data_IF_500613312396
#
_entry.id   IF_500613312396
#
_cell.length_a   1.000
_cell.length_b   1.000
_cell.length_c   1.000
_cell.angle_alpha   90.00
_cell.angle_beta   90.00
_cell.angle_gamma   90.00
#
_symmetry.space_group_name_H-M   'P 1'
#
loop_
_entity.id
_entity.type
_entity.pdbx_description
1 polymer ?
#
# COMPACT_ATOMS: atom_id res chain seq x y z
N UNK A 1 -31.55 11.18 51.17
CA UNK A 1 -30.50 10.33 50.26
C UNK A 1 -29.57 9.90 51.30
N UNK A 2 -29.79 8.25 51.25
CA UNK A 2 -28.94 7.53 52.25
C UNK A 2 -27.44 7.60 51.96
N UNK A 3 -26.73 8.10 53.38
CA UNK A 3 -25.10 8.10 53.24
C UNK A 3 -24.45 7.03 52.74
N UNK A 4 -25.05 5.87 52.72
CA UNK A 4 -24.52 4.74 52.13
C UNK A 4 -25.00 4.71 50.52
N UNK A 5 -25.61 5.53 49.55
CA UNK A 5 -25.69 5.61 48.30
C UNK A 5 -24.64 6.38 47.99
N UNK A 6 -24.39 7.48 48.38
CA UNK A 6 -23.16 8.48 48.21
C UNK A 6 -22.08 7.77 47.84
N UNK A 7 -21.26 6.73 48.91
CA UNK A 7 -20.20 6.15 49.06
C UNK A 7 -20.28 5.22 47.69
N UNK A 8 -21.34 4.58 47.39
CA UNK A 8 -21.33 3.82 46.49
C UNK A 8 -20.76 4.04 44.80
N UNK A 9 -21.51 5.59 45.04
CA UNK A 9 -21.31 6.24 43.57
C UNK A 9 -20.23 6.64 43.87
N UNK A 10 -19.31 7.18 44.15
CA UNK A 10 -18.27 7.47 44.36
C UNK A 10 -17.15 6.45 44.16
N UNK A 11 -17.31 5.11 44.97
CA UNK A 11 -16.44 4.70 44.46
C UNK A 11 -16.58 4.10 43.46
N UNK A 12 -17.92 4.13 42.56
CA UNK A 12 -18.12 3.68 40.76
C UNK A 12 -17.25 4.47 40.43
N UNK A 13 -17.40 5.77 40.28
CA UNK A 13 -16.47 6.54 39.74
C UNK A 13 -15.18 6.77 39.44
N UNK A 14 -14.50 6.39 40.88
CA UNK A 14 -13.04 6.75 41.28
C UNK A 14 -12.73 5.71 39.99
N UNK A 15 -13.92 4.02 40.53
CA UNK A 15 -12.92 2.62 39.46
C UNK A 15 -13.18 3.11 38.26
N UNK A 16 -14.02 3.80 37.53
CA UNK A 16 -14.31 3.89 36.01
C UNK A 16 -13.22 5.26 35.81
N UNK A 17 -12.72 6.10 36.20
CA UNK A 17 -11.75 7.17 35.84
C UNK A 17 -10.43 6.39 36.15
N UNK A 18 -9.74 5.63 37.26
CA UNK A 18 -8.76 4.46 37.19
C UNK A 18 -8.86 3.54 35.84
N UNK A 19 -9.80 2.79 35.51
CA UNK A 19 -9.65 2.22 33.99
C UNK A 19 -9.57 3.28 33.10
N UNK A 20 -9.98 3.88 32.59
CA UNK A 20 -9.70 4.74 31.54
C UNK A 20 -8.22 5.41 31.89
N UNK A 21 -7.83 5.53 32.89
CA UNK A 21 -6.36 5.96 33.03
C UNK A 21 -5.30 5.05 32.37
N UNK A 22 -5.60 3.57 32.85
CA UNK A 22 -5.09 2.40 32.46
C UNK A 22 -4.68 2.35 31.15
N UNK A 23 -5.85 2.31 30.26
CA UNK A 23 -6.09 2.55 28.76
C UNK A 23 -5.32 3.12 28.35
N UNK A 24 -5.26 4.70 28.76
CA UNK A 24 -4.82 5.85 27.72
C UNK A 24 -3.45 5.65 28.27
N UNK A 25 -2.91 5.18 29.51
CA UNK A 25 -1.46 4.69 29.67
C UNK A 25 -0.65 4.03 28.77
N UNK A 26 -1.82 2.65 28.29
CA UNK A 26 -0.91 1.70 27.39
C UNK A 26 -1.10 2.24 26.14
N UNK A 27 -2.22 3.07 25.52
CA UNK A 27 -2.17 3.78 24.14
C UNK A 27 -0.62 3.97 24.02
N UNK A 28 -0.56 5.14 25.17
CA UNK A 28 0.62 5.91 24.91
C UNK A 28 1.92 5.38 25.28
N UNK A 29 1.88 4.14 25.86
CA UNK A 29 3.47 3.71 26.18
C UNK A 29 3.48 2.95 24.80
N UNK A 30 2.95 2.72 23.84
CA UNK A 30 3.28 2.04 22.34
C UNK A 30 4.37 2.53 21.03
N UNK A 31 3.75 4.21 21.66
CA UNK A 31 4.86 5.43 20.55
C UNK A 31 6.04 5.65 20.72
N UNK A 32 6.54 5.58 21.69
CA UNK A 32 7.77 5.35 22.20
C UNK A 32 8.70 4.33 22.53
N UNK A 33 9.15 3.46 21.80
CA UNK A 33 10.12 2.07 21.61
C UNK A 33 10.74 2.18 20.44
N UNK A 34 11.23 3.44 19.83
CA UNK A 34 12.15 3.32 18.82
C UNK A 34 13.77 2.92 19.58
N UNK A 35 13.80 1.63 19.45
CA UNK A 35 15.50 0.68 19.41
C UNK A 35 16.28 1.24 18.39
N UNK A 36 16.54 2.00 19.09
CA UNK A 36 18.35 2.37 18.46
C UNK A 36 19.20 1.14 18.72
N UNK A 37 19.58 0.31 17.36
CA UNK A 37 19.84 -0.81 17.54
C UNK A 37 21.37 -0.61 16.80
N UNK A 38 22.16 0.32 18.20
CA UNK A 38 23.86 0.59 17.32
C UNK A 38 24.27 -0.90 17.44
N UNK A 39 24.59 -1.54 16.59
CA UNK A 39 25.25 -2.32 16.04
C UNK A 39 26.25 -2.24 15.40
N UNK A 40 28.08 -2.20 16.27
CA UNK A 40 29.11 -2.22 15.97
C UNK A 40 29.52 -3.76 15.01
N UNK A 41 29.76 -3.53 14.16
CA UNK A 41 30.52 -4.29 13.36
C UNK A 41 31.85 -4.52 13.21
N UNK A 42 32.87 -4.98 13.13
CA UNK A 42 34.66 -4.37 13.15
C UNK A 42 34.77 -4.65 11.59
N UNK A 43 35.69 -3.38 10.90
CA UNK A 43 36.86 -3.58 10.19
C UNK A 43 37.67 -5.16 10.27
N UNK A 44 37.26 -5.59 9.07
CA UNK A 44 38.58 -6.54 8.44
C UNK A 44 38.98 -6.74 7.00
N UNK A 45 39.82 -6.22 6.37
CA UNK A 45 40.29 -7.00 5.29
C UNK A 45 39.72 -6.53 3.84
N UNK A 46 40.76 -6.08 2.97
CA UNK A 46 41.11 -6.25 1.90
C UNK A 46 41.05 -7.21 1.51
N UNK A 47 40.57 -7.67 -0.01
CA UNK A 47 41.32 -7.91 -0.83
C UNK A 47 40.15 -7.83 -2.45
N UNK A 48 40.60 -7.14 -3.20
CA UNK A 48 40.90 -6.87 -4.28
C UNK A 48 40.75 -7.33 -5.37
N UNK A 49 41.20 -7.13 -6.84
CA UNK A 49 40.53 -7.03 -8.18
C UNK A 49 39.69 -7.13 -8.47
N UNK A 50 38.94 -6.43 -9.68
CA UNK A 50 39.39 -6.48 -11.02
C UNK A 50 38.14 -5.50 -11.75
N UNK A 51 38.95 -4.36 -12.43
CA UNK A 51 38.08 -3.35 -12.78
C UNK A 51 37.92 -3.99 -14.45
N UNK A 52 37.24 -4.02 -14.89
CA UNK A 52 36.89 -3.51 -16.48
C UNK A 52 36.62 -2.38 -17.05
N UNK A 53 38.47 -2.11 -17.47
CA UNK A 53 38.21 -0.37 -18.46
C UNK A 53 37.66 -1.36 -19.67
N UNK A 54 36.73 -0.97 -20.23
CA UNK A 54 35.92 -0.47 -21.55
C UNK A 54 35.66 0.59 -22.48
N UNK A 55 37.11 1.22 -22.69
CA UNK A 55 37.24 2.13 -23.57
C UNK A 55 36.53 1.93 -24.84
N UNK A 56 35.87 2.80 -25.07
CA UNK A 56 35.20 2.86 -26.73
C UNK A 56 34.90 4.39 -27.08
N UNK A 57 36.55 5.28 -26.91
CA UNK A 57 36.02 6.79 -27.41
C UNK A 57 35.39 6.34 -29.27
N UNK A 58 34.56 7.04 -29.19
CA UNK A 58 34.39 7.53 -30.79
C UNK A 58 34.08 9.08 -30.74
N UNK A 59 34.68 9.89 -31.16
CA UNK A 59 35.03 11.27 -32.26
C UNK A 59 34.61 10.89 -33.94
N UNK A 60 33.63 11.42 -34.56
CA UNK A 60 33.72 12.45 -34.79
C UNK A 60 32.37 12.89 -35.76
N UNK A 61 32.63 14.12 -36.34
CA UNK A 61 31.60 14.55 -37.16
C UNK A 61 30.37 14.90 -37.28
N UNK A 62 29.76 16.31 -37.20
CA UNK A 62 29.60 17.46 -37.91
C UNK A 62 28.64 16.98 -39.67
N UNK A 63 27.28 17.30 -39.25
CA UNK A 63 26.85 17.82 -40.40
C UNK A 63 25.62 18.43 -40.09
N UNK A 64 25.38 19.94 -39.92
CA UNK A 64 24.56 20.97 -39.85
C UNK A 64 23.46 20.93 -41.41
N UNK A 65 22.39 20.59 -40.94
CA UNK A 65 21.49 20.88 -42.60
C UNK A 65 20.27 20.57 -41.54
N UNK A 66 20.16 22.20 -41.67
CA UNK A 66 18.62 22.64 -40.93
C UNK A 66 17.59 22.59 -41.57
N UNK A 67 16.96 20.69 -41.39
CA UNK A 67 15.98 20.60 -41.93
C UNK A 67 14.47 20.96 -41.18
N UNK A 68 13.80 21.93 -42.10
CA UNK A 68 12.53 22.63 -42.01
C UNK A 68 11.70 21.43 -41.27
N UNK A 69 11.56 21.04 -39.90
CA UNK A 69 10.42 20.76 -39.57
C UNK A 69 8.73 20.91 -39.45
N UNK A 70 8.23 19.92 -40.06
CA UNK A 70 6.94 20.42 -40.14
C UNK A 70 6.32 20.31 -38.64
N UNK A 71 5.31 21.17 -38.66
CA UNK A 71 4.84 21.37 -37.46
C UNK A 71 3.83 20.67 -37.41
N UNK A 72 4.16 19.14 -37.93
CA UNK A 72 3.36 18.17 -36.83
C UNK A 72 2.58 18.21 -35.56
N UNK A 73 1.55 18.64 -35.72
CA UNK A 73 0.79 18.51 -34.64
C UNK A 73 0.66 17.22 -33.67
N UNK A 74 1.60 17.70 -32.39
CA UNK A 74 1.83 16.66 -31.56
C UNK A 74 0.79 16.13 -31.20
N UNK A 75 0.49 14.74 -31.43
CA UNK A 75 -0.49 13.64 -30.78
C UNK A 75 0.41 13.43 -29.61
N UNK A 76 -0.05 14.51 -28.29
CA UNK A 76 0.35 14.57 -27.20
C UNK A 76 0.38 13.04 -26.78
N UNK A 77 1.41 12.03 -26.95
CA UNK A 77 1.41 10.81 -26.64
C UNK A 77 1.15 10.51 -25.17
N UNK A 78 -0.05 10.24 -24.94
CA UNK A 78 -0.36 10.55 -23.43
C UNK A 78 0.46 9.51 -22.43
N UNK A 79 0.99 10.18 -22.00
CA UNK A 79 2.15 9.81 -21.26
C UNK A 79 1.19 9.07 -19.72
N UNK A 80 1.20 7.12 -19.73
CA UNK A 80 0.43 6.26 -19.24
C UNK A 80 0.97 6.69 -17.84
N UNK A 81 0.77 7.45 -17.26
CA UNK A 81 1.31 7.52 -15.66
C UNK A 81 1.02 6.22 -14.75
N UNK A 82 1.70 6.09 -13.73
CA UNK A 82 1.87 4.44 -13.02
C UNK A 82 1.94 5.24 -11.92
N UNK A 83 1.19 4.22 -10.83
CA UNK A 83 1.20 4.30 -9.38
C UNK A 83 1.42 2.86 -8.71
N UNK A 84 2.92 2.84 -8.10
CA UNK A 84 2.73 1.93 -7.77
C UNK A 84 2.43 1.73 -5.69
N UNK A 85 1.83 0.79 -5.47
CA UNK A 85 0.89 1.11 -4.56
C UNK A 85 1.41 -0.55 -3.38
N UNK A 86 2.32 -1.22 -3.52
CA UNK A 86 3.20 -1.97 -2.46
C UNK A 86 4.87 -1.52 -2.15
N UNK A 87 4.74 -0.30 -1.85
CA UNK A 87 6.06 -0.03 -1.00
C UNK A 87 6.66 -1.12 -0.17
N UNK A 88 6.26 -1.73 0.33
CA UNK A 88 6.32 -3.22 1.14
C UNK A 88 5.38 -4.23 0.86
N UNK A 89 6.16 -5.32 1.63
CA UNK A 89 5.06 -6.66 1.39
C UNK A 89 4.24 -6.18 2.05
N UNK A 90 2.80 -6.89 1.12
CA UNK A 90 1.56 -6.46 1.55
C UNK A 90 1.00 -8.52 2.46
N UNK A 91 0.36 -7.80 3.71
CA UNK A 91 0.06 -9.16 4.48
C UNK A 91 -1.20 -9.08 4.55
N UNK A 92 -2.21 -8.42 4.43
CA UNK A 92 -3.34 -8.76 4.18
C UNK A 92 -4.40 -7.66 3.47
N UNK A 93 -5.27 -8.36 2.66
CA UNK A 93 -6.32 -7.31 1.87
C UNK A 93 -7.68 -7.66 2.45
N UNK A 94 -8.25 -6.58 2.40
CA UNK A 94 -10.31 -6.59 2.79
C UNK A 94 -10.66 -6.12 1.12
N UNK A 95 -11.51 -6.51 0.77
CA UNK A 95 -12.22 -6.35 -0.30
C UNK A 95 -13.29 -5.63 0.21
N UNK A 96 -14.69 -4.91 -0.34
CA UNK A 96 -15.91 -4.34 -0.22
C UNK A 96 -16.75 -5.25 -0.05
N UNK A 97 -16.54 -6.58 -0.60
CA UNK A 97 -17.30 -7.84 -1.10
C UNK A 97 -17.26 -8.19 0.35
N UNK A 98 -16.15 -7.98 1.15
CA UNK A 98 -16.30 -8.85 2.70
C UNK A 98 -15.11 -9.83 2.54
N UNK A 99 -14.42 -10.11 1.46
CA UNK A 99 -13.28 -11.18 1.03
C UNK A 99 -12.01 -10.61 1.77
N UNK A 100 -11.82 -11.56 2.94
CA UNK A 100 -10.26 -10.99 3.60
C UNK A 100 -9.28 -12.25 3.35
N UNK A 101 -8.25 -11.94 3.19
CA UNK A 101 -7.28 -12.45 2.78
C UNK A 101 -6.05 -12.01 3.64
N UNK A 102 -5.22 -13.03 3.90
CA UNK A 102 -4.33 -12.69 4.62
C UNK A 102 -2.94 -14.02 4.63
N UNK A 103 -1.99 -13.55 4.91
CA UNK A 103 -0.68 -14.22 4.71
C UNK A 103 -0.40 -14.65 6.36
N UNK A 104 -0.24 -15.77 6.32
CA UNK A 104 0.65 -16.61 7.50
C UNK A 104 1.83 -17.46 7.13
N UNK A 105 2.82 -16.37 7.07
CA UNK A 105 3.98 -17.00 6.80
C UNK A 105 4.49 -17.20 5.68
N UNK A 106 4.45 -18.08 5.02
CA UNK A 106 4.70 -18.12 3.11
C UNK A 106 3.71 -18.80 2.61
N UNK A 107 2.04 -18.87 3.22
CA UNK A 107 1.13 -19.75 2.85
C UNK A 107 -0.06 -18.06 2.74
N UNK A 108 -0.95 -18.26 1.98
CA UNK A 108 -2.02 -17.35 1.86
C UNK A 108 -3.23 -17.73 2.11
N UNK A 109 -4.13 -17.02 3.00
CA UNK A 109 -5.98 -17.96 3.52
C UNK A 109 -6.37 -16.86 3.27
N UNK A 110 -7.79 -17.60 2.37
CA UNK A 110 -9.20 -16.38 3.21
C UNK A 110 -9.18 -16.91 4.02
N UNK A 111 -10.20 -15.75 5.03
CA UNK A 111 -10.41 -16.19 6.18
C UNK A 111 -12.01 -15.48 6.16
N UNK A 112 -12.67 -15.43 5.27
CA UNK A 112 -14.59 -15.24 4.76
C UNK A 112 -14.51 -15.22 3.50
N UNK A 113 -15.66 -16.23 3.33
CA UNK A 113 -16.61 -16.88 4.61
C UNK A 113 -16.13 -18.29 6.13
N UNK A 114 -14.74 -18.48 4.99
CA UNK A 114 -14.24 -19.65 6.12
C UNK A 114 -12.86 -19.46 5.85
N UNK A 115 -11.73 -20.18 6.48
CA UNK A 115 -10.12 -19.87 6.40
C UNK A 115 -10.28 -21.01 5.37
N UNK A 116 -9.84 -20.72 4.25
CA UNK A 116 -9.08 -21.50 3.24
C UNK A 116 -7.71 -21.15 2.80
N UNK A 117 -6.97 -22.08 2.55
CA UNK A 117 -6.10 -21.95 1.70
C UNK A 117 -5.93 -21.65 0.46
N UNK A 118 -5.34 -20.58 -0.07
CA UNK A 118 -4.87 -20.11 -1.68
C UNK A 118 -3.97 -20.63 -2.09
N UNK A 119 -3.97 -20.79 -3.60
CA UNK A 119 -2.91 -20.80 -4.11
C UNK A 119 -1.60 -19.45 -3.95
N UNK A 120 -0.43 -19.96 -3.39
CA UNK A 120 0.42 -18.99 -2.81
C UNK A 120 0.88 -18.26 -4.10
N UNK A 121 0.87 -19.28 -5.36
CA UNK A 121 1.80 -18.92 -6.38
C UNK A 121 0.77 -17.89 -7.36
N UNK A 122 -0.44 -18.23 -7.27
CA UNK A 122 -1.63 -17.41 -8.02
C UNK A 122 -1.31 -16.12 -7.39
N UNK A 123 -1.65 -15.90 -5.67
CA UNK A 123 -1.45 -14.47 -4.84
C UNK A 123 -0.14 -14.00 -5.17
N UNK A 124 0.92 -14.44 -5.14
CA UNK A 124 1.58 -14.01 -5.89
C UNK A 124 1.99 -13.32 -7.07
N UNK A 125 1.86 -14.13 -7.83
CA UNK A 125 1.73 -13.56 -9.43
C UNK A 125 0.22 -12.41 -9.55
N UNK A 126 -0.59 -12.14 -8.75
CA UNK A 126 -1.76 -11.40 -8.55
C UNK A 126 -0.74 -9.87 -8.35
N UNK A 127 -0.60 -9.89 -6.62
CA UNK A 127 0.09 -8.78 -6.61
C UNK A 127 1.56 -8.51 -7.49
N UNK A 128 2.25 -8.95 -7.68
CA UNK A 128 3.44 -8.76 -8.94
C UNK A 128 2.81 -8.23 -10.06
N UNK A 129 1.57 -8.87 -10.41
CA UNK A 129 0.93 -8.35 -11.71
C UNK A 129 0.39 -6.44 -11.42
N UNK A 130 -0.18 -6.45 -10.08
CA UNK A 130 -1.09 -5.66 -10.15
C UNK A 130 -0.40 -4.58 -9.00
N UNK A 131 0.83 -4.76 -8.30
CA UNK A 131 1.54 -3.77 -7.80
C UNK A 131 1.68 -2.40 -8.17
N UNK A 132 2.06 -2.36 -9.87
CA UNK A 132 1.93 -1.32 -10.54
C UNK A 132 0.62 -0.98 -11.48
N UNK A 133 -0.05 0.14 -11.01
CA UNK A 133 -1.45 0.45 -11.60
C UNK A 133 -1.37 1.05 -12.71
N UNK A 134 -1.38 0.70 -14.03
CA UNK A 134 -1.76 2.10 -15.13
C UNK A 134 -2.43 2.53 -14.74
N UNK A 135 -2.44 4.12 -14.41
CA UNK A 135 -3.56 5.06 -14.10
C UNK A 135 -3.90 5.44 -15.35
N UNK A 136 -5.25 6.76 -15.22
CA UNK A 136 -6.07 7.67 -16.49
C UNK A 136 -6.17 8.86 -15.94
N UNK A 137 -6.03 9.66 -16.14
CA UNK A 137 -6.63 11.25 -15.21
C UNK A 137 -6.01 11.22 -13.97
N UNK A 138 -4.28 11.17 -14.28
CA UNK A 138 -4.09 11.27 -13.00
C UNK A 138 -4.36 13.32 -12.18
N UNK A 139 -5.30 13.75 -11.27
CA UNK A 139 -5.29 14.69 -11.20
C UNK A 139 -4.73 14.72 -9.46
N UNK A 140 -4.76 15.69 -8.92
CA UNK A 140 -4.57 16.50 -7.44
C UNK A 140 -5.81 16.52 -7.35
N UNK A 141 -6.01 16.02 -6.14
CA UNK A 141 -7.71 16.51 -5.38
C UNK A 141 -7.81 17.49 -5.32
N UNK A 142 -9.13 18.19 -5.91
CA UNK A 142 -9.78 19.66 -5.66
C UNK A 142 -10.56 19.52 -4.39
N UNK A 143 -11.08 18.49 -4.14
CA UNK A 143 -11.86 18.16 -2.71
C UNK A 143 -12.23 16.67 -2.50
N UNK A 144 -11.81 16.39 -1.21
CA UNK A 144 -12.21 14.89 -0.64
C UNK A 144 -13.72 14.99 0.36
N UNK A 145 -14.07 13.90 -1.16
CA UNK A 145 -15.37 13.61 -0.67
C UNK A 145 -15.78 12.80 0.41
N UNK A 146 -17.10 13.30 1.68
CA UNK A 146 -17.23 12.92 2.96
C UNK A 146 -18.35 11.16 2.71
N UNK A 147 -18.50 10.49 1.20
CA UNK A 147 -18.88 9.59 1.06
C UNK A 147 -17.85 8.99 0.17
N UNK A 148 -17.05 8.13 0.66
CA UNK A 148 -16.02 7.27 -0.19
C UNK A 148 -16.26 6.29 0.47
N UNK A 149 -16.23 5.15 -1.01
CA UNK A 149 -16.53 4.00 -0.79
C UNK A 149 -15.15 3.23 -0.65
N UNK A 150 -15.13 2.27 0.46
CA UNK A 150 -13.85 1.41 0.63
C UNK A 150 -14.01 0.44 -0.11
N UNK A 151 -12.86 0.50 -1.35
CA UNK A 151 -13.06 -0.74 -2.42
C UNK A 151 -11.81 -1.87 -2.04
N UNK A 152 -10.94 -1.34 -1.76
CA UNK A 152 -9.54 -2.67 -1.15
C UNK A 152 -9.22 -1.80 0.16
N UNK A 153 -8.66 -2.54 1.16
CA UNK A 153 -7.85 -1.98 2.38
C UNK A 153 -6.84 -2.74 1.91
N UNK A 154 -5.77 -2.86 2.20
CA UNK A 154 -3.75 -3.41 2.03
C UNK A 154 -2.99 -3.12 3.37
N UNK A 155 -3.00 -4.08 3.99
CA UNK A 155 -2.28 -4.50 5.22
C UNK A 155 -0.43 -4.90 4.65
N UNK A 156 -0.24 -3.86 5.27
CA UNK A 156 1.77 -4.51 5.22
C UNK A 156 2.22 -4.95 6.18
N UNK A 157 3.02 -5.41 6.24
CA UNK A 157 3.80 -6.61 7.00
C UNK A 157 4.09 -5.39 8.59
N UNK A 158 4.66 -4.65 8.26
CA UNK A 158 5.26 -3.42 9.13
C UNK A 158 4.79 -2.16 8.88
N UNK A 159 3.47 -1.80 8.35
CA UNK A 159 3.11 -0.77 8.24
C UNK A 159 1.68 -0.56 8.21
N UNK A 160 1.31 0.71 8.36
CA UNK A 160 -0.17 1.38 8.42
C UNK A 160 -1.16 0.66 6.94
N UNK A 161 -2.41 -0.05 7.69
CA UNK A 161 -3.44 -0.58 6.51
C UNK A 161 -3.62 0.97 5.62
N UNK A 162 -3.12 0.85 4.41
CA UNK A 162 -3.81 1.71 3.50
C UNK A 162 -4.95 1.50 2.75
N UNK A 163 -5.66 2.24 2.18
CA UNK A 163 -7.25 2.05 1.53
C UNK A 163 -7.53 2.41 0.27
N UNK A 164 -7.95 1.93 -0.77
CA UNK A 164 -8.46 2.54 -2.04
C UNK A 164 -9.50 2.85 -1.90
N UNK A 165 -10.41 4.21 -1.60
CA UNK A 165 -11.55 4.67 -2.09
C UNK A 165 -12.26 5.02 -3.08
N UNK A 166 -13.60 4.62 -3.07
CA UNK A 166 -14.14 5.29 -4.87
C UNK A 166 -15.21 5.83 -4.53
N UNK A 167 -14.78 7.25 -5.07
CA UNK A 167 -15.72 8.72 -5.27
C UNK A 167 -17.17 8.50 -5.92
N UNK A 168 -18.08 9.17 -5.61
CA UNK A 168 -19.46 8.74 -6.91
C UNK A 168 -19.03 9.01 -7.65
N UNK A 169 -18.08 10.04 -8.09
CA UNK A 169 -17.64 10.43 -9.46
C UNK A 169 -17.09 9.17 -10.31
N UNK A 170 -17.17 8.56 -9.66
CA UNK A 170 -16.10 6.78 -10.84
C UNK A 170 -14.73 7.28 -10.55
N UNK A 171 -14.23 8.00 -9.56
CA UNK A 171 -12.94 8.10 -9.66
C UNK A 171 -12.16 7.26 -8.00
N UNK A 172 -10.96 6.76 -8.31
CA UNK A 172 -10.36 6.19 -7.32
C UNK A 172 -9.40 6.73 -6.06
N UNK A 173 -9.25 6.40 -5.00
CA UNK A 173 -8.56 7.44 -4.39
C UNK A 173 -7.20 6.24 -3.29
N UNK A 174 -5.88 6.78 -3.73
CA UNK A 174 -4.83 6.29 -2.71
C UNK A 174 -4.12 6.66 -2.47
N UNK A 175 -3.54 7.16 -1.30
CA UNK A 175 -2.55 7.84 -0.75
C UNK A 175 -2.28 9.38 -1.46
N UNK A 176 -3.66 10.12 -1.21
CA UNK A 176 -3.62 11.27 -1.75
C UNK A 176 -4.23 11.72 -2.90
N UNK A 177 -3.93 10.38 -3.92
CA UNK A 177 -3.73 10.90 -5.38
C UNK A 177 -5.28 10.29 -5.77
N UNK A 178 -5.88 10.90 -6.54
CA UNK A 178 -7.21 10.68 -7.50
C UNK A 178 -6.65 10.18 -8.76
N UNK A 179 -7.51 9.14 -9.33
CA UNK A 179 -7.00 8.83 -10.60
C UNK A 179 -7.94 7.96 -11.16
N UNK A 180 -7.82 7.52 -12.45
CA UNK A 180 -9.26 6.08 -12.72
C UNK A 180 -8.09 5.32 -13.37
N UNK A 181 -8.50 3.94 -12.95
CA UNK A 181 -7.67 2.70 -14.04
C UNK A 181 -8.53 1.63 -14.03
N UNK A 182 -8.27 1.16 -15.40
CA UNK A 182 -9.04 0.27 -15.69
C UNK A 182 -8.62 -1.21 -15.23
N UNK A 183 -7.15 -0.55 -15.10
CA UNK A 183 -6.08 -2.03 -14.64
C UNK A 183 -6.59 -2.44 -12.80
N UNK A 184 -6.56 -1.17 -12.45
CA UNK A 184 -7.53 -1.58 -10.48
C UNK A 184 -8.96 -2.25 -11.01
N UNK A 185 -9.58 -2.06 -11.71
CA UNK A 185 -10.95 -2.75 -11.41
C UNK A 185 -10.76 -4.10 -11.87
N UNK A 186 -10.04 -4.75 -13.36
CA UNK A 186 -9.47 -5.69 -13.73
C UNK A 186 -8.69 -6.49 -12.55
N UNK A 187 -7.91 -5.79 -11.91
CA UNK A 187 -7.09 -6.55 -10.46
C UNK A 187 -8.38 -6.79 -9.56
N UNK A 188 -9.24 -6.65 -9.14
CA UNK A 188 -10.85 -6.57 -8.10
C UNK A 188 -10.83 -7.94 -9.01
N UNK A 189 -11.56 -8.04 -9.99
CA UNK A 189 -12.11 -9.22 -10.42
C UNK A 189 -11.42 -10.46 -10.82
N UNK A 190 -9.79 -9.92 -10.57
CA UNK A 190 -9.00 -11.44 -11.27
C UNK A 190 -8.79 -11.46 -9.34
N UNK A 191 -8.86 -11.09 -8.23
CA UNK A 191 -8.54 -11.22 -7.33
C UNK A 191 -9.53 -11.60 -6.48
N UNK A 192 -10.99 -11.91 -6.64
CA UNK A 192 -12.06 -12.56 -6.60
C UNK A 192 -11.82 -14.11 -6.91
N UNK A 193 -11.63 -14.03 -8.35
CA UNK A 193 -10.92 -15.05 -8.70
C UNK A 193 -9.98 -16.26 -7.82
N UNK A 194 -9.05 -15.68 -7.90
CA UNK A 194 -7.79 -16.08 -6.45
C UNK A 194 -8.23 -16.31 -5.66
N UNK A 195 -9.07 -15.89 -4.59
CA UNK A 195 -9.77 -15.64 -3.82
C UNK A 195 -10.71 -17.09 -3.30
N UNK A 196 -11.25 -17.70 -4.61
CA UNK A 196 -11.97 -18.98 -4.72
C UNK A 196 -11.17 -20.39 -5.00
N UNK A 197 -9.95 -20.03 -5.31
CA UNK A 197 -9.16 -20.65 -5.59
C UNK A 197 -8.66 -20.98 -7.13
N UNK A 198 -9.31 -20.06 -8.05
CA UNK A 198 -9.04 -20.02 -9.79
C UNK A 198 -7.55 -19.81 -9.66
N UNK A 199 -6.83 -20.33 -10.49
CA UNK A 199 -4.94 -20.09 -10.78
C UNK A 199 -4.80 -18.71 -12.21
N UNK A 200 -3.85 -17.98 -11.94
CA UNK A 200 -3.76 -17.36 -13.21
C UNK A 200 -3.02 -17.17 -13.90
#
# INVERSE_FOLDING_TARGET
>A
MNTVWKFRVITLIVALVGVLYAITSLQKGKAVGGLTEVGILPMSAANGAEQPKNSAANTDKADKKEKVIPVTHDEATKKEDKLSWCETRVKSLTTKSGIKIEQEGKDWFTLTPQKKAINSVSMEKWLGQYCTLQITDSRPPTFVPTKDVEMLAVGFINGETQKFTLTPEGFYFWDGLRFRSQHFKEAMDKLAKVANGETL
#
